data_IF_859856855477
#
_entry.id   IF_859856855477
#
_cell.length_a   1.000
_cell.length_b   1.000
_cell.length_c   1.000
_cell.angle_alpha   90.00
_cell.angle_beta   90.00
_cell.angle_gamma   90.00
#
_symmetry.space_group_name_H-M   'P 1'
#
loop_
_entity.id
_entity.type
_entity.pdbx_description
1 polymer ?
#
# COMPACT_ATOMS: atom_id res chain seq x y z
N UNK A 1 11.45 19.59 21.63
CA UNK A 1 11.51 18.11 21.36
C UNK A 1 12.91 18.28 20.83
N UNK A 2 13.95 17.23 21.57
CA UNK A 2 15.17 17.14 20.94
C UNK A 2 15.79 16.99 19.92
N UNK A 3 16.71 17.19 19.53
CA UNK A 3 16.80 17.57 17.53
C UNK A 3 16.47 15.69 17.11
N UNK A 4 15.72 15.68 17.17
CA UNK A 4 15.30 14.00 16.05
C UNK A 4 16.35 13.47 14.67
N UNK A 5 16.76 12.73 14.73
CA UNK A 5 17.67 12.40 13.61
C UNK A 5 17.46 11.21 12.79
N UNK A 6 15.82 10.68 13.07
CA UNK A 6 15.03 9.07 12.44
C UNK A 6 13.60 9.73 11.94
N UNK A 7 13.12 9.43 11.13
CA UNK A 7 12.37 10.06 10.26
C UNK A 7 11.00 8.51 10.99
N UNK A 8 11.12 7.40 11.58
CA UNK A 8 9.95 6.99 12.07
C UNK A 8 10.14 6.38 13.46
N UNK A 9 9.65 6.50 14.31
CA UNK A 9 9.50 6.06 15.72
C UNK A 9 7.84 5.08 15.57
N UNK A 10 8.22 3.76 16.01
CA UNK A 10 7.57 2.85 15.97
C UNK A 10 6.83 2.94 17.59
N UNK A 11 5.41 2.96 17.87
CA UNK A 11 5.33 3.00 19.17
C UNK A 11 4.31 1.07 19.21
N UNK A 12 5.23 0.31 20.17
CA UNK A 12 4.81 -1.00 20.25
C UNK A 12 4.54 -1.02 21.97
N UNK A 13 3.91 0.04 22.70
CA UNK A 13 2.84 -0.24 23.56
C UNK A 13 1.62 -0.99 23.47
N UNK A 14 0.48 -0.56 24.33
CA UNK A 14 -0.70 -0.52 24.15
C UNK A 14 -1.89 0.27 23.57
N UNK A 15 -1.26 1.61 23.58
CA UNK A 15 -2.17 3.04 23.48
C UNK A 15 -2.06 2.70 21.52
N UNK A 16 -3.25 3.65 21.18
CA UNK A 16 -3.97 3.45 19.94
C UNK A 16 -3.05 3.44 19.02
N UNK A 17 -2.06 4.26 18.57
CA UNK A 17 -0.68 4.90 17.85
C UNK A 17 -0.11 3.92 17.55
N UNK A 18 0.47 3.63 16.24
CA UNK A 18 1.12 2.72 15.91
C UNK A 18 2.34 3.02 15.48
N UNK A 19 2.99 4.72 15.02
CA UNK A 19 3.95 4.72 14.59
C UNK A 19 3.91 6.15 14.56
N UNK A 20 4.83 7.33 14.66
CA UNK A 20 4.62 8.83 14.12
C UNK A 20 6.41 8.72 12.71
N UNK A 21 5.80 9.52 12.16
CA UNK A 21 6.65 9.78 10.86
C UNK A 21 6.64 11.16 10.65
N UNK A 22 8.11 11.25 10.75
CA UNK A 22 9.25 12.62 10.88
C UNK A 22 9.57 13.12 9.59
N UNK A 23 8.32 13.87 8.95
CA UNK A 23 8.49 13.98 6.98
C UNK A 23 9.87 14.75 6.98
N UNK A 24 10.22 15.51 8.11
CA UNK A 24 11.38 16.83 7.73
C UNK A 24 12.76 15.96 7.82
N UNK A 25 12.61 14.47 8.00
CA UNK A 25 14.03 14.10 8.58
C UNK A 25 14.30 12.82 7.06
N UNK A 26 13.07 13.17 6.36
CA UNK A 26 13.82 12.29 4.58
C UNK A 26 14.53 12.47 4.17
N UNK A 27 15.03 11.72 3.24
CA UNK A 27 16.54 12.07 2.21
C UNK A 27 16.03 13.30 1.29
N UNK A 28 16.74 14.60 1.24
CA UNK A 28 16.42 15.50 0.35
C UNK A 28 14.83 16.14 1.02
N UNK A 29 14.32 16.57 1.96
CA UNK A 29 13.20 16.74 2.48
C UNK A 29 14.42 18.50 2.57
N UNK A 30 13.82 19.04 1.74
CA UNK A 30 14.43 20.32 1.63
C UNK A 30 13.33 21.58 1.00
N UNK A 31 12.74 21.33 2.40
CA UNK A 31 11.45 22.86 1.88
C UNK A 31 12.01 23.62 2.92
N UNK A 32 12.39 25.26 2.81
CA UNK A 32 12.98 26.14 3.34
C UNK A 32 12.60 26.18 4.45
N UNK A 33 13.51 26.28 5.62
CA UNK A 33 13.52 26.35 6.69
C UNK A 33 12.16 26.99 7.20
N UNK A 34 11.19 26.58 7.58
CA UNK A 34 9.70 27.56 7.74
C UNK A 34 9.40 27.79 9.59
N UNK A 35 10.40 26.91 10.39
CA UNK A 35 10.51 27.00 11.65
C UNK A 35 9.40 25.99 12.25
N UNK A 36 8.74 25.32 11.34
CA UNK A 36 7.53 24.60 11.49
C UNK A 36 7.80 22.98 10.62
N UNK A 37 7.66 21.73 11.74
CA UNK A 37 7.66 20.53 11.06
C UNK A 37 6.35 19.64 10.85
N UNK A 38 5.84 18.69 10.36
CA UNK A 38 4.76 18.12 9.33
C UNK A 38 5.28 16.76 10.63
N UNK A 39 4.34 16.14 11.08
CA UNK A 39 4.71 14.56 11.94
C UNK A 39 3.31 14.19 11.49
N UNK A 40 3.48 13.26 11.09
CA UNK A 40 1.80 12.34 10.81
C UNK A 40 1.95 11.08 11.90
N UNK A 41 0.77 10.59 12.69
CA UNK A 41 0.95 9.58 13.64
C UNK A 41 -0.31 8.82 13.02
N UNK A 42 0.03 7.52 12.90
CA UNK A 42 -0.56 6.62 12.31
C UNK A 42 -1.84 5.75 13.23
N UNK A 43 -2.61 6.03 13.33
CA UNK A 43 -3.49 5.21 13.78
C UNK A 43 -4.30 4.11 12.77
N UNK A 44 -4.51 2.57 13.31
CA UNK A 44 -4.75 1.49 12.92
C UNK A 44 -6.43 1.31 13.23
N UNK A 45 -7.16 1.30 11.92
CA UNK A 45 -8.39 0.85 11.69
C UNK A 45 -8.91 0.07 10.78
N UNK A 46 -9.99 0.00 11.35
CA UNK A 46 -11.14 -0.95 9.90
C UNK A 46 -11.22 0.10 8.59
N UNK A 47 -10.81 -0.80 7.66
CA UNK A 47 -11.11 0.37 6.30
C UNK A 47 -12.66 0.71 6.40
N UNK A 48 -13.55 0.21 6.80
CA UNK A 48 -14.86 0.38 6.70
C UNK A 48 -15.26 1.84 7.55
N UNK A 49 -14.52 2.67 8.28
CA UNK A 49 -14.39 3.67 9.36
C UNK A 49 -13.31 4.61 8.71
N UNK A 50 -12.55 4.09 7.69
CA UNK A 50 -11.69 4.86 6.57
C UNK A 50 -11.75 4.78 5.14
N UNK A 51 -13.33 5.57 4.79
CA UNK A 51 -13.60 5.81 3.83
C UNK A 51 -13.92 4.31 2.40
N UNK A 52 -13.52 3.59 2.99
CA UNK A 52 -13.43 2.25 2.37
C UNK A 52 -12.01 2.14 1.96
N UNK A 53 -10.87 3.25 2.31
CA UNK A 53 -9.48 2.65 2.21
C UNK A 53 -8.86 1.41 2.02
N UNK A 54 -8.13 0.75 1.10
CA UNK A 54 -7.57 -0.31 1.45
C UNK A 54 -6.17 -0.30 1.68
N UNK A 55 -5.63 -0.32 3.15
CA UNK A 55 -4.29 -0.17 2.76
C UNK A 55 -3.63 -1.75 3.15
N UNK A 56 -3.91 -2.55 3.73
CA UNK A 56 -2.86 -3.77 3.81
C UNK A 56 -4.01 -5.27 3.82
N UNK A 57 -4.07 -5.97 2.46
CA UNK A 57 -4.73 -6.96 2.19
C UNK A 57 -4.88 -8.12 3.63
N UNK A 58 -5.74 -8.55 4.25
CA UNK A 58 -5.75 -9.12 5.33
C UNK A 58 -6.03 -11.25 4.94
N UNK A 59 -4.69 -11.61 5.38
CA UNK A 59 -4.81 -12.70 5.35
C UNK A 59 -5.18 -13.69 6.39
N UNK A 60 -6.72 -14.35 6.52
CA UNK A 60 -7.32 -15.01 7.74
C UNK A 60 -6.79 -16.26 7.53
N UNK A 61 -7.03 -17.12 8.80
CA UNK A 61 -6.38 -18.37 8.80
C UNK A 61 -7.48 -19.36 8.16
N UNK A 62 -8.08 -18.88 8.34
CA UNK A 62 -9.81 -19.86 7.26
C UNK A 62 -9.47 -19.89 6.05
N UNK A 63 -8.66 -18.67 5.67
CA UNK A 63 -8.12 -18.20 4.10
C UNK A 63 -9.66 -17.76 3.31
N UNK A 64 -10.58 -17.31 4.11
CA UNK A 64 -12.12 -16.60 3.87
C UNK A 64 -11.76 -15.76 2.57
N UNK A 65 -10.96 -14.67 2.91
CA UNK A 65 -10.63 -13.57 1.42
C UNK A 65 -9.81 -13.94 0.66
N UNK A 66 -9.29 -15.00 0.76
CA UNK A 66 -8.16 -15.77 -0.30
C UNK A 66 -8.98 -16.21 -1.37
N UNK A 67 -10.11 -17.08 -0.72
CA UNK A 67 -11.16 -17.98 -1.14
C UNK A 67 -12.39 -16.91 -2.36
N UNK A 68 -12.80 -15.55 -1.27
CA UNK A 68 -13.55 -14.80 -2.81
C UNK A 68 -12.47 -14.59 -3.84
N UNK A 69 -11.35 -13.75 -3.47
CA UNK A 69 -10.19 -13.41 -4.53
C UNK A 69 -10.20 -14.58 -5.49
N UNK A 70 -9.91 -15.67 -5.59
CA UNK A 70 -10.17 -16.71 -6.47
C UNK A 70 -10.90 -16.57 -7.54
N UNK A 71 -12.54 -16.80 -6.62
CA UNK A 71 -13.88 -16.23 -7.53
C UNK A 71 -13.62 -15.10 -8.51
N UNK A 72 -13.00 -13.89 -8.14
CA UNK A 72 -12.85 -12.78 -8.62
C UNK A 72 -11.74 -13.16 -9.75
N UNK A 73 -10.92 -13.73 -9.50
CA UNK A 73 -9.60 -14.28 -10.14
C UNK A 73 -9.98 -15.12 -11.43
N UNK A 74 -11.18 -16.34 -11.00
CA UNK A 74 -11.78 -17.16 -12.14
C UNK A 74 -13.02 -16.28 -13.43
N UNK A 75 -13.63 -15.15 -12.46
CA UNK A 75 -14.34 -14.50 -13.44
C UNK A 75 -13.74 -13.18 -14.38
N UNK A 76 -12.57 -12.80 -13.68
CA UNK A 76 -11.79 -11.93 -14.64
C UNK A 76 -10.91 -12.59 -15.59
N UNK A 77 -10.47 -13.96 -15.95
CA UNK A 77 -10.41 -14.91 -16.51
C UNK A 77 -11.15 -14.66 -18.10
N UNK A 78 -12.32 -14.27 -18.22
CA UNK A 78 -13.23 -14.47 -19.15
C UNK A 78 -13.20 -12.92 -19.73
N UNK A 79 -12.50 -11.44 -18.86
CA UNK A 79 -13.00 -10.53 -19.81
C UNK A 79 -11.44 -10.43 -20.46
N UNK A 80 -11.95 -10.43 -21.91
CA UNK A 80 -11.09 -10.33 -22.98
C UNK A 80 -10.10 -8.74 -23.38
N UNK A 81 -10.39 -7.95 -22.57
CA UNK A 81 -10.27 -6.24 -23.03
C UNK A 81 -10.07 -5.68 -21.74
N UNK A 82 -10.09 -6.59 -20.60
CA UNK A 82 -9.34 -6.01 -18.79
C UNK A 82 -8.26 -6.47 -18.88
N UNK A 83 -7.20 -6.13 -17.91
CA UNK A 83 -6.56 -6.81 -17.05
C UNK A 83 -6.62 -5.65 -15.96
N UNK A 84 -6.84 -6.92 -14.63
CA UNK A 84 -6.00 -6.21 -13.19
C UNK A 84 -4.88 -6.76 -13.23
N UNK A 85 -4.49 -5.56 -12.41
CA UNK A 85 -2.92 -5.45 -11.83
C UNK A 85 -2.97 -4.53 -10.79
N UNK A 86 -1.37 -4.71 -10.02
CA UNK A 86 -0.89 -3.71 -9.09
C UNK A 86 -1.99 -4.26 -7.59
N UNK A 87 -1.73 -3.63 -5.96
CA UNK A 87 -2.02 -4.40 -5.00
C UNK A 87 -3.62 -4.38 -5.04
N UNK A 88 -4.33 -3.49 -5.49
CA UNK A 88 -5.92 -4.04 -5.14
C UNK A 88 -6.68 -4.95 -6.58
N UNK A 89 -5.97 -4.66 -7.58
CA UNK A 89 -6.73 -5.67 -8.85
C UNK A 89 -5.91 -7.28 -8.53
N UNK A 90 -5.05 -7.57 -7.63
CA UNK A 90 -4.27 -8.63 -7.44
C UNK A 90 -4.46 -9.00 -5.57
N UNK A 91 -5.47 -8.21 -5.17
CA UNK A 91 -5.40 -8.57 -3.66
C UNK A 91 -4.16 -9.15 -2.90
N UNK A 92 -2.54 -7.81 -3.21
CA UNK A 92 -1.84 -8.38 -2.78
C UNK A 92 -0.92 -7.08 -2.37
N UNK A 93 -0.15 -7.51 -1.24
CA UNK A 93 1.03 -6.51 -0.77
C UNK A 93 1.49 -6.31 -1.69
N UNK A 94 2.34 -5.03 -2.09
CA UNK A 94 3.50 -5.12 -3.06
C UNK A 94 4.32 -3.79 -2.58
N UNK A 95 5.86 -3.98 -2.74
CA UNK A 95 6.55 -2.99 -2.59
C UNK A 95 6.57 -2.21 -3.93
N UNK A 96 7.04 -1.22 -4.18
CA UNK A 96 7.24 -0.12 -5.49
C UNK A 96 7.95 -0.62 -6.50
N UNK A 97 9.02 -1.71 -6.03
CA UNK A 97 9.77 -2.11 -7.50
C UNK A 97 8.93 -3.58 -7.89
N UNK A 98 8.41 -4.03 -7.11
CA UNK A 98 7.30 -5.39 -7.47
C UNK A 98 6.57 -4.84 -8.32
N UNK A 99 5.63 -3.45 -7.82
CA UNK A 99 4.12 -3.33 -8.90
C UNK A 99 4.73 -2.77 -9.93
N UNK A 100 6.28 -1.99 -10.12
CA UNK A 100 6.93 -1.76 -11.25
C UNK A 100 7.17 -2.26 -11.95
N UNK A 101 7.84 -3.47 -11.75
CA UNK A 101 8.09 -4.74 -12.61
C UNK A 101 6.60 -5.30 -13.35
N UNK A 102 6.05 -5.90 -12.60
CA UNK A 102 4.79 -6.42 -12.54
C UNK A 102 3.70 -6.03 -13.59
N UNK A 103 3.89 -3.84 -13.53
CA UNK A 103 3.41 -3.42 -14.21
C UNK A 103 3.76 -3.70 -15.72
N UNK A 104 4.86 -3.27 -15.60
CA UNK A 104 5.84 -3.73 -17.12
C UNK A 104 5.61 -4.94 -17.89
N UNK A 105 5.62 -5.80 -17.09
CA UNK A 105 5.46 -7.49 -18.03
C UNK A 105 4.18 -7.45 -18.25
N UNK A 106 3.36 -6.46 -17.63
CA UNK A 106 1.74 -7.08 -17.85
C UNK A 106 1.30 -6.24 -19.20
N UNK A 107 2.33 -4.77 -19.52
CA UNK A 107 2.15 -4.08 -20.89
C UNK A 107 2.99 -5.00 -21.70
N UNK A 108 3.56 -5.34 -21.54
CA UNK A 108 4.29 -6.15 -22.30
C UNK A 108 3.28 -7.09 -23.29
N UNK A 109 3.33 -7.82 -22.49
CA UNK A 109 2.12 -9.27 -22.75
C UNK A 109 1.37 -9.03 -23.05
N UNK A 110 0.62 -7.71 -23.23
CA UNK A 110 -0.77 -6.91 -23.56
C UNK A 110 -0.43 -6.71 -24.63
N UNK A 111 0.80 -6.16 -25.12
CA UNK A 111 1.10 -5.70 -26.73
C UNK A 111 1.54 -6.72 -27.34
N UNK A 112 2.16 -7.75 -27.19
CA UNK A 112 2.30 -8.66 -28.18
C UNK A 112 0.54 -9.57 -28.25
N UNK A 113 -0.23 -9.73 -27.40
CA UNK A 113 -1.35 -10.32 -27.68
C UNK A 113 -2.08 -9.60 -29.07
N UNK A 114 -1.96 -8.28 -28.98
CA UNK A 114 -2.47 -7.30 -30.09
C UNK A 114 -1.69 -6.53 -31.14
N UNK A 115 -0.64 -7.11 -31.31
CA UNK A 115 0.53 -6.90 -32.88
C UNK A 115 -0.20 -8.20 -33.64
#
# INVERSE_FOLDING_TARGET
MPEQSWSITNFTDTGPLTRETAWHILPHHIVRNTGHHTLTREEPCDYRDNNKERYYPVKTADGRYNKLYDQYKAMAEFETNVAFIGRCGTYQYLDMDQVINQSLTHVEAWLTRRA
#
